data_IF_555615539979
#
_entry.id   IF_555615539979
#
_cell.length_a   1.000
_cell.length_b   1.000
_cell.length_c   1.000
_cell.angle_alpha   90.00
_cell.angle_beta   90.00
_cell.angle_gamma   90.00
#
_symmetry.space_group_name_H-M   'P 1'
#
loop_
_entity.id
_entity.type
_entity.pdbx_description
1 polymer ?
#
# COMPACT_ATOMS: atom_id res chain seq x y z
N UNK A 1 -1.97 45.01 18.26
CA UNK A 1 -2.92 44.74 17.53
C UNK A 1 -3.28 43.25 17.67
N UNK A 2 -4.33 42.87 17.77
CA UNK A 2 -4.84 41.81 18.04
C UNK A 2 -4.28 39.92 16.99
N UNK A 3 -3.59 39.14 18.64
CA UNK A 3 -3.08 38.21 17.51
C UNK A 3 -4.18 37.59 16.46
N UNK A 4 -3.84 37.18 15.67
CA UNK A 4 -4.29 36.28 14.58
C UNK A 4 -3.68 34.91 15.75
N UNK A 5 -4.47 34.34 16.69
CA UNK A 5 -4.23 32.61 16.50
C UNK A 5 -4.38 31.97 15.55
N UNK A 6 -2.69 32.00 14.92
CA UNK A 6 -2.47 30.66 13.58
C UNK A 6 -2.95 29.20 15.14
N UNK A 7 -3.72 28.58 14.38
CA UNK A 7 -4.31 27.30 14.74
C UNK A 7 -3.25 26.48 15.09
N UNK A 8 -3.39 25.91 15.59
CA UNK A 8 -2.10 25.11 15.95
C UNK A 8 -2.27 24.10 15.42
N UNK A 9 -0.83 23.95 14.79
CA UNK A 9 -0.81 22.83 13.74
C UNK A 9 -0.87 21.43 13.97
N UNK A 10 -1.65 20.60 13.71
CA UNK A 10 -1.87 19.67 14.54
C UNK A 10 -0.63 18.32 15.01
N UNK A 11 0.16 18.44 16.32
CA UNK A 11 1.09 17.07 16.64
C UNK A 11 2.12 17.94 15.75
N UNK A 12 3.60 17.84 16.12
CA UNK A 12 4.80 17.54 15.64
C UNK A 12 5.24 15.99 16.61
N UNK A 13 4.26 15.68 17.35
CA UNK A 13 4.27 14.42 18.47
C UNK A 13 3.37 13.41 18.42
N UNK A 14 2.41 13.80 17.05
CA UNK A 14 1.38 12.53 16.94
C UNK A 14 1.81 11.40 16.01
N UNK A 15 2.37 10.21 16.37
CA UNK A 15 2.59 9.20 15.19
C UNK A 15 4.05 8.98 15.47
N UNK A 16 4.89 9.53 16.16
CA UNK A 16 6.26 8.90 16.35
C UNK A 16 6.06 7.65 17.18
N UNK A 17 6.27 6.66 17.26
CA UNK A 17 6.37 5.26 17.86
C UNK A 17 7.14 5.58 19.39
N UNK A 18 6.15 5.13 20.31
CA UNK A 18 6.34 5.67 21.99
C UNK A 18 7.92 5.32 22.66
N UNK A 19 8.29 4.27 21.73
CA UNK A 19 9.62 3.47 22.52
C UNK A 19 10.66 4.44 21.38
N UNK A 20 10.22 4.82 20.51
CA UNK A 20 11.29 6.19 19.34
C UNK A 20 11.78 6.94 20.45
N UNK A 21 13.24 6.90 20.75
CA UNK A 21 14.02 7.96 21.46
C UNK A 21 14.00 9.54 21.05
N UNK A 22 14.01 9.79 19.70
CA UNK A 22 13.24 11.07 19.27
C UNK A 22 12.39 11.50 19.47
N UNK A 23 11.20 10.92 19.80
CA UNK A 23 9.68 11.04 20.53
C UNK A 23 9.05 12.65 21.27
N UNK A 24 9.71 12.72 22.31
CA UNK A 24 10.19 13.45 23.19
C UNK A 24 11.48 14.48 23.51
N UNK A 25 12.60 13.80 22.87
CA UNK A 25 13.67 14.22 22.31
C UNK A 25 14.67 14.69 21.44
N UNK A 26 13.82 15.47 20.98
CA UNK A 26 14.44 15.95 19.36
C UNK A 26 15.95 16.06 19.64
N UNK A 27 16.71 15.92 18.39
CA UNK A 27 18.36 16.17 18.17
C UNK A 27 18.92 17.48 18.47
N UNK A 28 19.37 18.14 19.52
CA UNK A 28 19.78 19.12 19.75
C UNK A 28 20.84 19.74 18.99
N UNK A 29 20.67 20.62 17.89
CA UNK A 29 21.64 20.72 17.12
C UNK A 29 22.35 21.42 17.13
N UNK A 30 22.33 22.26 18.11
CA UNK A 30 23.58 23.09 18.98
C UNK A 30 24.51 22.04 19.68
N UNK A 31 23.62 21.46 20.62
CA UNK A 31 24.65 20.56 20.98
C UNK A 31 25.72 19.45 20.43
N UNK A 32 24.99 19.05 19.55
CA UNK A 32 25.50 17.94 18.77
C UNK A 32 27.09 18.95 17.27
N UNK A 33 26.39 20.24 17.35
CA UNK A 33 27.34 20.63 16.87
C UNK A 33 28.49 21.24 17.66
N UNK A 34 28.74 21.45 18.88
CA UNK A 34 30.12 21.59 19.73
C UNK A 34 30.43 20.37 19.91
N UNK A 35 29.92 19.06 20.16
CA UNK A 35 30.65 17.74 19.67
C UNK A 35 31.42 17.37 19.07
N UNK A 36 30.31 17.57 17.51
CA UNK A 36 30.87 17.12 15.97
C UNK A 36 31.21 18.01 15.30
N UNK A 37 32.89 18.72 15.20
CA UNK A 37 33.30 19.79 14.82
C UNK A 37 32.50 19.19 12.96
N UNK A 38 32.71 18.38 12.14
CA UNK A 38 32.36 17.51 10.91
C UNK A 38 30.41 18.15 10.84
N UNK A 39 29.84 17.92 11.91
CA UNK A 39 28.37 18.13 11.92
C UNK A 39 28.44 19.84 11.63
N UNK A 40 29.05 20.54 12.69
CA UNK A 40 29.02 22.16 12.96
C UNK A 40 29.13 22.60 11.70
N UNK A 41 29.76 22.65 10.67
CA UNK A 41 29.74 23.38 9.33
C UNK A 41 28.12 22.90 8.76
N UNK A 42 27.28 22.30 9.28
CA UNK A 42 26.14 22.40 8.09
C UNK A 42 24.96 22.69 9.56
N UNK A 43 25.20 23.58 10.31
CA UNK A 43 24.50 24.66 10.72
C UNK A 43 24.31 25.75 10.48
N UNK A 44 23.13 26.25 10.79
CA UNK A 44 22.38 27.57 10.40
C UNK A 44 21.55 28.43 11.49
N UNK A 45 21.83 29.57 11.46
CA UNK A 45 21.29 30.45 12.71
C UNK A 45 22.03 30.24 14.03
N UNK A 46 23.22 29.92 14.25
CA UNK A 46 23.84 29.59 15.63
C UNK A 46 23.46 30.79 16.42
N UNK A 47 22.91 30.53 17.57
CA UNK A 47 22.88 31.94 18.75
C UNK A 47 23.58 30.87 20.07
N UNK A 48 24.97 31.22 19.83
CA UNK A 48 25.35 30.88 21.46
C UNK A 48 25.00 31.37 22.74
N UNK A 49 24.63 31.97 22.79
CA UNK A 49 24.00 32.66 24.09
C UNK A 49 22.31 32.13 24.58
N UNK A 50 21.46 31.90 23.60
CA UNK A 50 20.39 30.94 23.61
C UNK A 50 21.14 29.10 23.52
N UNK A 51 22.01 28.71 23.10
CA UNK A 51 22.45 27.50 22.50
C UNK A 51 21.62 26.45 21.95
N UNK A 52 21.06 27.43 20.68
CA UNK A 52 20.35 27.13 19.42
C UNK A 52 21.06 27.18 18.07
N UNK A 53 20.88 26.25 17.48
CA UNK A 53 21.17 26.20 16.03
C UNK A 53 19.76 25.50 15.09
N UNK A 54 20.25 25.52 14.01
CA UNK A 54 19.16 25.31 12.57
C UNK A 54 20.08 24.20 11.89
N UNK A 55 19.57 23.34 11.42
CA UNK A 55 20.23 21.92 10.09
C UNK A 55 19.81 22.92 8.88
N UNK A 56 20.67 23.15 7.82
CA UNK A 56 20.76 23.22 6.45
C UNK A 56 19.55 22.28 5.90
N UNK A 57 18.82 22.11 6.05
CA UNK A 57 18.09 21.68 5.26
C UNK A 57 17.65 20.98 3.47
N UNK A 58 18.11 21.86 3.10
CA UNK A 58 18.25 22.57 1.60
C UNK A 58 19.88 21.92 1.29
N UNK A 59 20.47 21.56 1.92
CA UNK A 59 21.91 21.11 1.85
C UNK A 59 21.38 19.44 2.06
N UNK A 60 22.08 18.41 0.56
CA UNK A 60 21.71 16.64 1.09
C UNK A 60 23.13 16.75 1.67
N UNK A 61 24.04 17.18 1.99
CA UNK A 61 25.40 16.85 2.52
C UNK A 61 25.20 17.03 4.12
N UNK A 62 24.41 17.99 4.75
CA UNK A 62 23.74 18.38 5.46
C UNK A 62 22.90 16.73 6.36
N UNK A 63 21.73 16.27 5.83
CA UNK A 63 20.94 15.71 6.08
C UNK A 63 21.72 14.06 6.01
N UNK A 64 23.01 14.04 5.50
CA UNK A 64 24.07 12.48 5.83
C UNK A 64 24.97 12.83 6.57
N UNK A 65 25.22 14.02 6.78
CA UNK A 65 26.21 14.39 8.34
C UNK A 65 25.11 14.04 9.48
N UNK A 66 23.96 14.72 9.42
CA UNK A 66 22.71 14.88 10.65
C UNK A 66 22.36 13.30 11.04
N UNK A 67 22.83 12.42 9.99
CA UNK A 67 22.45 10.95 9.75
C UNK A 67 23.54 9.84 10.48
N UNK A 68 24.37 10.24 9.97
CA UNK A 68 25.91 9.67 10.62
C UNK A 68 26.42 10.10 12.35
N UNK A 69 26.28 11.37 12.48
CA UNK A 69 26.04 11.59 13.13
C UNK A 69 25.69 11.51 14.71
N UNK A 70 24.09 11.46 14.46
CA UNK A 70 22.99 10.70 14.95
C UNK A 70 23.52 9.05 15.30
N UNK A 71 23.86 8.59 14.54
CA UNK A 71 24.05 6.71 14.06
C UNK A 71 25.02 6.59 15.12
N UNK A 72 26.64 7.76 15.25
CA UNK A 72 27.35 7.55 16.14
C UNK A 72 26.97 7.52 17.89
N UNK A 73 27.09 9.25 17.56
CA UNK A 73 26.27 9.65 19.32
C UNK A 73 25.20 8.89 20.29
N UNK A 74 24.24 8.49 19.28
CA UNK A 74 23.19 7.82 19.93
C UNK A 74 23.03 6.06 20.18
N UNK A 75 23.76 5.41 19.10
CA UNK A 75 24.26 4.28 18.67
C UNK A 75 25.42 3.54 18.98
N UNK A 76 26.34 4.44 18.99
CA UNK A 76 28.03 4.33 18.53
C UNK A 76 28.30 3.54 17.38
N UNK A 77 27.22 3.81 15.95
CA UNK A 77 27.67 3.20 14.75
C UNK A 77 28.27 4.30 14.16
N UNK A 78 29.42 3.58 13.55
CA UNK A 78 30.25 4.22 12.72
C UNK A 78 29.78 4.19 11.23
N UNK A 79 29.08 5.12 10.45
CA UNK A 79 28.13 4.89 9.17
C UNK A 79 28.90 5.98 8.40
N UNK A 80 28.41 5.34 6.90
CA UNK A 80 28.80 6.14 5.48
C UNK A 80 28.66 5.39 4.14
N UNK A 81 28.11 6.23 3.25
CA UNK A 81 27.26 6.07 2.28
C UNK A 81 28.13 6.94 0.81
N UNK A 82 28.27 6.82 0.17
CA UNK A 82 28.37 7.38 -1.33
C UNK A 82 27.25 8.22 -1.37
N UNK A 83 27.47 10.07 -1.93
CA UNK A 83 26.13 10.66 -1.64
C UNK A 83 25.50 10.44 -2.88
N UNK A 84 25.53 9.07 -3.42
CA UNK A 84 24.37 9.37 -4.52
C UNK A 84 23.61 8.16 -4.66
N UNK A 85 23.17 8.08 -2.87
CA UNK A 85 22.35 7.06 -2.52
C UNK A 85 21.84 7.91 -1.74
N UNK A 86 20.35 6.58 -1.68
CA UNK A 86 19.63 7.61 -0.29
C UNK A 86 20.13 7.26 1.21
N UNK A 87 19.92 8.73 1.25
CA UNK A 87 20.28 9.07 3.05
C UNK A 87 18.50 8.84 3.89
N UNK A 88 18.68 7.89 4.80
CA UNK A 88 17.56 7.42 4.96
C UNK A 88 17.36 8.46 6.83
N UNK A 89 16.08 9.26 6.77
CA UNK A 89 15.83 9.79 7.74
C UNK A 89 15.61 8.76 8.85
N UNK A 90 16.55 9.09 10.31
CA UNK A 90 16.81 8.03 11.24
C UNK A 90 15.73 7.82 11.82
N UNK A 91 14.87 8.59 12.70
CA UNK A 91 13.86 8.65 13.37
C UNK A 91 12.56 7.85 12.54
N UNK A 92 12.23 7.64 11.28
CA UNK A 92 11.40 7.58 10.48
C UNK A 92 11.72 5.57 10.55
N UNK A 93 13.29 5.31 10.31
CA UNK A 93 13.68 3.70 10.55
C UNK A 93 13.42 3.22 11.82
N UNK A 94 13.48 4.04 12.71
CA UNK A 94 13.66 3.59 14.42
C UNK A 94 11.81 3.31 14.49
N UNK A 95 10.84 3.91 13.88
CA UNK A 95 9.29 3.52 14.15
C UNK A 95 9.34 2.49 13.37
N UNK A 96 9.75 1.90 12.06
CA UNK A 96 9.34 0.35 11.27
C UNK A 96 10.42 -0.39 12.53
N UNK A 97 11.00 -0.43 12.61
CA UNK A 97 12.13 -1.29 14.14
C UNK A 97 10.99 -1.64 15.40
N UNK A 98 10.61 -0.48 15.61
CA UNK A 98 9.95 -0.59 16.91
C UNK A 98 8.58 -1.63 16.84
N UNK A 99 8.12 -1.00 15.65
CA UNK A 99 6.61 -2.00 15.27
C UNK A 99 7.29 -3.15 15.06
N UNK A 100 8.17 -3.84 14.29
CA UNK A 100 8.50 -4.97 14.40
C UNK A 100 8.79 -5.92 15.79
N UNK A 101 9.17 -5.12 16.87
CA UNK A 101 9.30 -5.15 17.80
C UNK A 101 8.18 -5.53 18.47
N UNK A 102 6.80 -4.61 18.30
CA UNK A 102 5.17 -4.99 18.46
C UNK A 102 4.72 -6.27 18.09
N UNK A 103 5.27 -6.30 16.85
CA UNK A 103 5.05 -7.65 15.81
C UNK A 103 5.51 -8.97 16.65
N UNK A 104 6.57 -8.77 17.10
CA UNK A 104 7.39 -10.32 17.84
C UNK A 104 6.57 -10.02 18.90
N UNK A 105 6.53 -9.44 20.10
CA UNK A 105 5.55 -9.81 21.66
C UNK A 105 4.63 -10.07 21.27
N UNK A 106 3.49 -9.73 20.63
CA UNK A 106 2.47 -10.77 19.89
C UNK A 106 2.75 -12.00 19.48
N UNK A 107 3.66 -12.36 19.50
CA UNK A 107 4.05 -14.02 19.04
C UNK A 107 3.76 -14.72 20.96
N UNK A 108 5.51 -13.89 20.71
CA UNK A 108 5.58 -14.39 22.73
C UNK A 108 4.90 -14.52 23.74
N UNK A 109 3.84 -13.76 23.75
CA UNK A 109 3.02 -13.62 24.57
C UNK A 109 1.70 -14.84 24.27
N UNK A 110 1.46 -15.64 23.35
CA UNK A 110 0.87 -16.82 23.17
C UNK A 110 1.93 -18.09 23.72
N UNK A 111 2.98 -17.67 23.26
CA UNK A 111 3.75 -18.90 23.69
C UNK A 111 4.37 -19.37 25.26
N UNK A 112 4.01 -18.05 25.84
CA UNK A 112 3.92 -17.47 27.46
C UNK A 112 2.77 -17.91 28.21
N UNK A 113 1.83 -18.71 27.26
CA UNK A 113 0.41 -19.44 28.41
C UNK A 113 0.44 -20.52 28.44
N UNK A 114 1.93 -21.31 27.93
CA UNK A 114 2.23 -22.50 27.99
C UNK A 114 3.91 -23.04 28.46
N UNK A 115 4.10 -22.78 29.59
CA UNK A 115 5.36 -24.41 30.19
C UNK A 115 6.61 -23.06 30.01
N UNK A 116 7.35 -23.13 31.49
CA UNK A 116 8.54 -23.30 31.40
C UNK A 116 9.48 -21.84 31.30
N UNK A 117 10.29 -22.06 32.76
CA UNK A 117 11.16 -20.80 33.38
C UNK A 117 12.60 -20.66 32.51
N UNK A 118 12.90 -22.01 31.27
CA UNK A 118 14.11 -21.81 31.15
C UNK A 118 14.17 -21.61 29.30
N UNK A 119 13.40 -20.58 28.92
CA UNK A 119 13.81 -20.01 27.97
C UNK A 119 14.47 -19.55 27.44
N UNK A 120 15.92 -20.50 26.94
CA UNK A 120 17.33 -19.64 26.04
C UNK A 120 16.78 -18.60 25.36
N UNK A 121 17.31 -17.34 25.39
CA UNK A 121 16.87 -16.43 24.74
C UNK A 121 17.08 -16.39 23.54
N UNK A 122 15.86 -16.67 22.55
CA UNK A 122 15.95 -16.99 21.04
C UNK A 122 16.16 -15.81 20.25
N UNK A 123 17.44 -16.26 19.85
CA UNK A 123 18.14 -15.17 19.17
C UNK A 123 16.65 -15.11 17.74
N UNK A 124 16.42 -13.43 18.05
CA UNK A 124 15.23 -13.63 16.68
C UNK A 124 16.32 -13.11 15.29
N UNK A 125 15.97 -13.64 14.50
CA UNK A 125 15.94 -13.84 13.05
C UNK A 125 15.56 -13.04 11.96
N UNK A 126 15.85 -12.00 11.09
CA UNK A 126 15.24 -11.00 10.32
C UNK A 126 15.93 -10.93 9.04
N UNK A 127 14.98 -10.93 7.98
CA UNK A 127 15.35 -10.48 6.56
C UNK A 127 15.29 -8.67 6.29
N UNK A 128 16.37 -8.37 5.82
CA UNK A 128 16.31 -7.28 5.34
C UNK A 128 16.04 -7.00 4.02
N UNK A 129 14.89 -6.77 2.99
CA UNK A 129 14.90 -6.85 1.49
C UNK A 129 15.42 -5.41 1.03
N UNK A 130 16.32 -5.22 0.49
CA UNK A 130 17.04 -3.89 -0.65
C UNK A 130 17.67 -2.99 0.53
N UNK A 131 18.64 -3.52 1.51
CA UNK A 131 19.06 -3.10 2.52
C UNK A 131 19.50 -1.75 2.04
N UNK A 132 20.34 -1.33 1.00
CA UNK A 132 20.31 -0.26 0.20
C UNK A 132 22.26 -0.10 0.70
N UNK A 133 22.83 0.87 0.22
CA UNK A 133 24.40 1.14 0.73
C UNK A 133 24.32 1.72 2.20
N UNK A 134 23.59 2.16 3.03
CA UNK A 134 23.07 2.23 4.51
C UNK A 134 23.06 1.29 5.18
N UNK A 135 22.19 0.00 5.03
CA UNK A 135 22.49 -1.29 5.68
C UNK A 135 21.70 -0.68 6.90
N UNK A 136 20.37 0.19 7.61
CA UNK A 136 20.34 0.67 8.17
C UNK A 136 19.69 0.06 8.92
N UNK A 137 18.56 -1.04 8.41
CA UNK A 137 18.13 -1.39 9.79
C UNK A 137 18.59 -2.71 10.12
N UNK A 138 19.41 -3.56 9.25
CA UNK A 138 20.17 -4.82 10.22
C UNK A 138 21.32 -4.02 11.35
N UNK A 139 21.58 -3.09 11.00
CA UNK A 139 22.71 -2.26 12.02
C UNK A 139 21.82 -2.22 12.98
N UNK A 140 21.13 -0.99 12.64
CA UNK A 140 19.90 -0.81 14.13
C UNK A 140 19.13 -2.07 15.04
N UNK A 141 18.94 -3.01 14.16
CA UNK A 141 17.95 -4.27 15.10
C UNK A 141 19.45 -5.16 15.91
N UNK A 142 20.59 -5.31 15.23
CA UNK A 142 21.45 -6.15 15.30
C UNK A 142 21.94 -5.27 16.87
N UNK A 143 22.06 -3.84 16.93
CA UNK A 143 22.88 -2.53 17.70
C UNK A 143 22.11 -3.10 18.77
N UNK A 144 20.53 -2.87 18.70
CA UNK A 144 19.63 -2.45 19.60
C UNK A 144 19.31 -3.81 20.38
N UNK A 145 18.72 -4.64 19.43
CA UNK A 145 17.91 -6.22 19.88
C UNK A 145 18.94 -7.22 19.44
N UNK A 146 20.35 -6.97 19.45
CA UNK A 146 21.03 -8.33 18.89
C UNK A 146 20.56 -9.21 18.03
N UNK A 147 19.47 -9.04 16.96
CA UNK A 147 18.91 -9.52 16.14
C UNK A 147 20.15 -10.18 15.01
N UNK A 148 19.74 -11.17 14.57
CA UNK A 148 20.47 -11.57 13.40
C UNK A 148 20.32 -11.20 11.94
N UNK A 149 20.65 -11.11 10.98
CA UNK A 149 20.11 -10.55 9.34
C UNK A 149 20.74 -11.46 8.45
N UNK A 150 19.69 -11.91 7.22
CA UNK A 150 19.79 -11.98 5.69
C UNK A 150 19.70 -10.02 5.76
N UNK A 151 20.72 -9.61 4.88
CA UNK A 151 20.50 -8.46 4.39
C UNK A 151 20.98 -8.40 2.87
N UNK A 152 19.76 -8.43 2.10
CA UNK A 152 20.22 -8.49 0.37
C UNK A 152 19.69 -6.96 -0.25
N UNK A 153 21.09 -7.08 -1.12
CA UNK A 153 20.95 -6.19 -2.48
C UNK A 153 21.24 -6.66 -3.46
N UNK A 154 20.57 -5.87 -4.84
CA UNK A 154 20.92 -6.42 -5.75
C UNK A 154 21.75 -5.60 -6.51
N UNK A 155 21.68 -4.05 -6.11
CA UNK A 155 22.77 -3.10 -6.70
C UNK A 155 23.95 -3.53 -5.90
N UNK A 156 25.00 -3.71 -7.05
CA UNK A 156 26.40 -4.17 -6.86
C UNK A 156 27.17 -2.86 -5.91
N UNK A 157 27.08 -1.76 -6.14
CA UNK A 157 28.08 -0.58 -5.07
C UNK A 157 27.52 -0.54 -3.93
N UNK A 158 25.80 -0.65 -3.67
CA UNK A 158 25.36 -0.86 -2.50
C UNK A 158 25.43 -1.79 -1.47
N UNK A 159 25.71 -2.81 -2.31
CA UNK A 159 25.66 -4.07 -1.51
C UNK A 159 27.47 -4.33 -0.97
N UNK A 160 27.97 -3.54 -1.59
CA UNK A 160 30.08 -3.23 -1.26
C UNK A 160 30.03 -2.22 -0.33
N UNK A 161 29.14 -1.63 -0.06
CA UNK A 161 28.94 -0.31 0.54
C UNK A 161 28.48 -0.76 2.61
N UNK A 162 27.26 -1.46 1.69
CA UNK A 162 26.35 -2.25 3.51
C UNK A 162 27.35 -3.36 3.94
N UNK A 163 28.20 -3.87 2.91
CA UNK A 163 29.33 -5.15 3.65
C UNK A 163 30.59 -4.27 4.56
N UNK A 164 30.39 -3.12 4.08
CA UNK A 164 31.59 -2.08 4.71
C UNK A 164 31.33 -1.70 5.98
N UNK A 165 29.35 -0.93 6.14
CA UNK A 165 29.19 -0.79 6.87
C UNK A 165 28.96 -1.41 8.06
N UNK A 166 28.60 -3.08 7.42
CA UNK A 166 28.61 -4.05 8.83
C UNK A 166 29.96 -4.14 9.60
N UNK A 167 31.20 -4.22 8.87
CA UNK A 167 32.29 -4.74 9.06
C UNK A 167 33.11 -3.71 9.63
N UNK A 168 32.79 -2.65 9.28
CA UNK A 168 33.17 -1.16 10.52
C UNK A 168 32.98 -1.01 11.84
N UNK A 169 31.55 -1.67 12.08
CA UNK A 169 30.82 -2.26 13.42
C UNK A 169 31.23 -3.53 14.06
N UNK A 170 31.84 -3.97 13.32
CA UNK A 170 31.91 -5.54 14.06
C UNK A 170 30.99 -6.17 13.76
N UNK A 171 29.87 -5.83 13.14
CA UNK A 171 28.34 -6.92 12.96
C UNK A 171 28.29 -7.88 12.45
N UNK A 172 29.66 -8.09 11.64
CA UNK A 172 29.34 -9.38 10.73
C UNK A 172 28.49 -11.30 11.10
N UNK A 173 29.36 -11.06 12.47
CA UNK A 173 28.21 -12.15 13.57
C UNK A 173 26.93 -12.66 13.71
N UNK A 174 26.32 -10.88 13.37
CA UNK A 174 25.06 -10.90 13.54
C UNK A 174 23.86 -10.63 11.98
N UNK A 175 24.76 -10.01 10.95
CA UNK A 175 24.71 -9.65 9.92
C UNK A 175 25.34 -10.31 8.68
N UNK A 176 24.21 -10.92 8.23
CA UNK A 176 25.02 -11.40 6.60
C UNK A 176 24.39 -10.96 5.30
N UNK A 177 25.40 -9.58 5.08
CA UNK A 177 24.96 -9.01 3.25
C UNK A 177 24.73 -10.24 2.52
N UNK A 178 23.97 -10.37 1.34
CA UNK A 178 23.76 -11.07 0.67
C UNK A 178 23.50 -10.21 -0.58
N UNK A 179 24.07 -10.60 -1.89
CA UNK A 179 23.92 -9.93 -3.16
C UNK A 179 22.65 -10.97 -3.89
N UNK A 180 21.93 -9.80 -4.53
CA UNK A 180 20.64 -10.76 -5.10
C UNK A 180 21.13 -10.49 -6.41
N UNK A 181 20.62 -11.66 -7.68
CA UNK A 181 20.55 -11.19 -9.01
C UNK A 181 19.73 -11.25 -10.07
N UNK A 182 18.44 -11.54 -9.12
CA UNK A 182 16.81 -11.32 -9.73
C UNK A 182 15.56 -10.91 -8.88
N UNK A 183 15.03 -10.59 -9.55
CA UNK A 183 13.94 -10.24 -8.48
C UNK A 183 12.79 -11.05 -7.92
N UNK A 184 13.60 -12.04 -7.18
CA UNK A 184 13.08 -13.25 -6.87
C UNK A 184 13.87 -12.84 -5.04
N UNK A 185 12.71 -12.09 -4.33
CA UNK A 185 12.78 -11.12 -3.31
C UNK A 185 13.74 -11.99 -2.23
N UNK A 186 13.04 -13.07 -2.06
CA UNK A 186 13.25 -14.37 -0.69
C UNK A 186 13.58 -15.27 -1.22
N UNK A 187 12.97 -16.39 -2.10
CA UNK A 187 13.38 -17.20 -2.62
C UNK A 187 14.88 -17.23 -3.49
N UNK A 188 15.31 -16.08 -3.80
CA UNK A 188 16.99 -16.46 -4.36
C UNK A 188 17.78 -16.36 -3.27
N UNK A 189 17.37 -15.34 -2.35
CA UNK A 189 18.34 -15.48 -0.94
C UNK A 189 18.66 -16.15 -0.01
N UNK A 190 17.53 -16.92 0.22
CA UNK A 190 17.06 -18.10 0.94
C UNK A 190 17.36 -20.05 0.22
N UNK A 191 17.67 -19.77 -0.55
CA UNK A 191 18.34 -21.02 -1.74
C UNK A 191 19.28 -21.90 -1.01
N UNK A 192 20.27 -21.12 0.25
CA UNK A 192 21.48 -21.33 0.36
C UNK A 192 21.26 -21.90 1.79
N UNK A 193 20.02 -21.36 2.27
CA UNK A 193 19.94 -21.43 3.68
C UNK A 193 19.18 -23.04 4.35
N UNK A 194 19.19 -23.46 5.11
CA UNK A 194 18.36 -24.71 5.02
C UNK A 194 17.03 -24.49 5.50
N UNK A 195 15.99 -25.67 4.96
CA UNK A 195 14.77 -25.55 4.47
C UNK A 195 14.41 -25.27 6.01
N UNK A 196 14.84 -25.91 6.48
CA UNK A 196 14.06 -26.20 8.20
C UNK A 196 14.72 -25.04 9.19
N UNK A 197 15.46 -24.20 8.73
CA UNK A 197 15.66 -22.74 8.87
C UNK A 197 14.58 -21.51 8.83
N UNK A 198 14.09 -21.26 10.36
CA UNK A 198 13.29 -20.26 10.15
C UNK A 198 13.16 -19.19 10.59
N UNK A 199 12.67 -18.02 10.11
CA UNK A 199 12.88 -16.49 10.30
C UNK A 199 11.46 -16.03 10.99
N UNK A 200 11.94 -14.70 12.22
CA UNK A 200 10.71 -14.40 12.73
C UNK A 200 9.93 -13.09 12.07
N UNK A 201 10.96 -12.77 10.97
CA UNK A 201 10.15 -11.56 10.13
C UNK A 201 11.12 -11.30 8.99
N UNK A 202 10.57 -10.74 8.06
CA UNK A 202 11.32 -9.87 6.57
C UNK A 202 10.46 -8.40 6.69
N UNK A 203 11.74 -7.49 6.38
CA UNK A 203 11.00 -6.02 6.61
C UNK A 203 11.82 -5.27 5.09
N UNK A 204 10.98 -4.78 4.77
CA UNK A 204 11.58 -3.81 3.24
C UNK A 204 10.86 -2.31 3.33
N UNK A 205 11.79 -1.89 2.72
CA UNK A 205 11.51 -0.61 2.72
C UNK A 205 11.75 -0.44 0.90
N UNK A 206 10.68 -0.32 0.15
CA UNK A 206 10.88 -0.63 -1.05
C UNK A 206 10.94 0.10 -2.39
N UNK A 207 11.48 0.13 -3.49
CA UNK A 207 11.15 1.48 -4.35
C UNK A 207 9.71 1.57 -4.59
N UNK A 208 9.75 3.22 -4.41
CA UNK A 208 8.27 3.93 -4.17
C UNK A 208 7.87 4.36 -5.67
N UNK A 209 7.93 4.43 -6.53
CA UNK A 209 7.99 4.81 -7.93
C UNK A 209 7.64 4.20 -9.45
N UNK A 210 7.23 4.30 -10.33
CA UNK A 210 6.88 3.43 -11.40
C UNK A 210 8.42 3.62 -12.38
N UNK A 211 8.58 4.92 -12.30
CA UNK A 211 9.42 5.42 -13.00
C UNK A 211 10.26 6.99 -12.83
N UNK A 212 11.49 7.05 -12.79
CA UNK A 212 12.02 8.54 -12.15
C UNK A 212 11.06 9.80 -12.69
N UNK A 213 10.44 9.54 -13.91
CA UNK A 213 9.60 11.36 -13.93
C UNK A 213 8.67 11.28 -12.56
N UNK A 214 8.14 10.69 -12.16
CA UNK A 214 7.37 10.73 -10.75
C UNK A 214 8.44 11.26 -9.45
N UNK A 215 9.41 10.75 -9.52
CA UNK A 215 10.18 11.15 -8.45
C UNK A 215 11.06 12.09 -8.38
N UNK A 216 11.02 12.99 -9.77
CA UNK A 216 11.53 14.16 -9.57
C UNK A 216 10.31 15.45 -9.56
N UNK A 217 9.12 14.89 -8.92
CA UNK A 217 7.76 15.74 -8.86
C UNK A 217 7.63 16.35 -7.47
N UNK A 218 8.91 16.09 -6.66
CA UNK A 218 8.59 16.70 -5.51
C UNK A 218 9.66 17.62 -5.51
N UNK A 219 10.06 19.20 -5.65
CA UNK A 219 11.36 19.52 -5.36
C UNK A 219 11.91 20.11 -4.39
N UNK A 220 11.20 19.36 -3.12
CA UNK A 220 11.83 19.87 -1.75
C UNK A 220 12.08 18.73 -1.09
N UNK A 221 12.65 17.91 -1.65
CA UNK A 221 13.19 16.30 -1.21
C UNK A 221 14.35 16.17 -2.48
N UNK A 222 15.52 16.49 -2.04
CA UNK A 222 16.64 15.73 -2.91
C UNK A 222 16.67 14.70 -3.05
N UNK A 223 16.37 13.41 -3.79
CA UNK A 223 15.87 12.44 -3.79
C UNK A 223 17.70 11.98 -4.04
N UNK A 224 18.40 11.56 -3.54
CA UNK A 224 19.54 11.60 -4.19
C UNK A 224 19.84 9.60 -3.99
N UNK A 225 18.63 8.96 -4.32
CA UNK A 225 18.62 7.76 -4.51
C UNK A 225 19.29 6.88 -6.01
N UNK A 226 19.88 5.81 -6.19
CA UNK A 226 20.02 5.03 -7.30
C UNK A 226 18.62 4.51 -7.88
N UNK A 227 18.38 4.53 -9.16
CA UNK A 227 17.18 4.62 -9.79
C UNK A 227 16.94 2.96 -9.36
N UNK A 228 17.57 1.67 -8.91
CA UNK A 228 16.95 0.60 -8.33
C UNK A 228 16.70 1.09 -6.49
N UNK A 229 16.97 1.44 -6.03
CA UNK A 229 16.42 2.53 -5.11
C UNK A 229 15.23 3.01 -4.99
N UNK A 230 14.88 3.71 -6.13
CA UNK A 230 13.96 4.54 -6.43
C UNK A 230 12.87 4.04 -7.16
N UNK A 231 12.86 3.20 -8.25
CA UNK A 231 11.79 2.21 -9.38
C UNK A 231 12.08 1.16 -9.38
N UNK A 232 10.83 0.85 -9.59
CA UNK A 232 10.25 -0.43 -9.90
C UNK A 232 9.18 -0.45 -10.59
N UNK A 233 9.32 -1.61 -12.05
CA UNK A 233 8.52 -1.77 -12.85
C UNK A 233 7.19 -1.82 -12.13
N UNK A 234 6.09 -1.08 -12.39
CA UNK A 234 4.89 -1.12 -11.50
C UNK A 234 4.63 -0.98 -10.08
N UNK A 235 5.82 -0.28 -9.60
CA UNK A 235 6.30 0.71 -8.55
C UNK A 235 5.81 -0.33 -7.33
N UNK A 236 5.59 0.28 -6.29
CA UNK A 236 5.61 -0.41 -4.58
C UNK A 236 4.80 -1.16 -4.46
N UNK A 237 3.62 -1.07 -5.64
CA UNK A 237 2.81 -2.43 -5.56
C UNK A 237 3.13 -3.35 -6.19
N UNK A 238 4.09 -3.70 -7.37
CA UNK A 238 4.11 -4.93 -8.14
C UNK A 238 5.24 -5.40 -7.51
N UNK A 239 6.26 -4.56 -6.56
CA UNK A 239 7.47 -5.60 -5.72
C UNK A 239 6.82 -5.95 -4.66
N UNK A 240 6.18 -5.35 -3.68
CA UNK A 240 5.63 -5.88 -2.81
C UNK A 240 4.88 -7.12 -2.95
N UNK A 241 3.49 -7.05 -4.08
CA UNK A 241 3.05 -7.96 -4.71
C UNK A 241 3.86 -8.98 -5.21
N UNK A 242 5.39 -9.01 -5.58
CA UNK A 242 5.81 -10.39 -5.92
C UNK A 242 6.71 -10.96 -4.53
N UNK A 243 6.36 -10.13 -3.45
CA UNK A 243 7.24 -10.38 -1.97
C UNK A 243 5.67 -11.21 -1.53
N UNK A 244 4.48 -10.65 -2.04
CA UNK A 244 3.42 -11.34 -1.22
C UNK A 244 3.52 -13.35 -1.80
N UNK A 245 3.74 -13.19 -3.22
CA UNK A 245 3.37 -14.15 -4.01
C UNK A 245 4.76 -15.15 -4.00
N UNK A 246 5.76 -14.86 -3.49
CA UNK A 246 7.08 -15.58 -2.46
C UNK A 246 6.45 -15.87 -1.30
N UNK A 247 5.71 -15.02 -0.46
CA UNK A 247 5.56 -15.77 0.87
C UNK A 247 4.12 -16.72 1.17
N UNK A 248 3.50 -16.98 0.16
CA UNK A 248 2.87 -18.05 -0.49
C UNK A 248 3.44 -19.61 -0.21
N UNK A 249 4.90 -19.29 -0.73
CA UNK A 249 5.21 -20.49 -0.97
C UNK A 249 6.12 -20.64 0.07
N UNK A 250 6.73 -19.64 0.72
CA UNK A 250 7.55 -19.96 2.19
C UNK A 250 6.70 -20.13 3.48
N UNK A 251 5.67 -19.78 3.61
CA UNK A 251 4.78 -20.02 4.51
C UNK A 251 5.24 -19.65 5.90
N UNK A 252 5.14 -20.85 6.57
CA UNK A 252 5.62 -21.01 8.25
C UNK A 252 7.01 -20.81 8.44
N UNK A 253 7.55 -20.99 7.19
CA UNK A 253 9.15 -20.61 7.14
C UNK A 253 9.52 -19.22 7.64
N UNK A 254 8.59 -18.30 7.85
CA UNK A 254 8.98 -17.00 7.95
C UNK A 254 7.36 -16.35 8.24
N UNK A 255 8.01 -15.63 10.19
CA UNK A 255 6.60 -15.52 10.68
C UNK A 255 5.86 -14.28 10.36
N UNK A 256 6.60 -13.55 10.21
CA UNK A 256 6.01 -12.04 9.80
C UNK A 256 6.42 -11.55 8.70
N UNK A 257 6.12 -11.73 7.47
CA UNK A 257 5.94 -10.54 5.99
C UNK A 257 5.58 -9.43 6.46
N UNK A 258 6.64 -7.85 6.22
CA UNK A 258 6.10 -6.69 6.44
C UNK A 258 7.19 -5.61 5.28
N UNK A 259 5.95 -4.66 4.95
CA UNK A 259 7.00 -4.14 4.36
C UNK A 259 6.30 -2.28 4.69
N UNK A 260 7.21 -1.34 4.58
CA UNK A 260 6.97 0.01 4.24
C UNK A 260 6.16 -0.06 3.13
N UNK A 261 5.32 1.29 3.18
CA UNK A 261 4.28 1.72 2.10
C UNK A 261 4.31 3.30 2.18
N UNK A 262 4.86 4.00 0.61
CA UNK A 262 4.94 5.18 0.47
C UNK A 262 3.44 6.31 0.04
N UNK A 263 2.39 5.33 -0.64
CA UNK A 263 1.29 5.86 -0.72
C UNK A 263 0.19 4.96 -0.33
N UNK A 264 -1.07 5.83 0.08
CA UNK A 264 -2.18 5.19 0.73
C UNK A 264 -2.83 3.92 -0.65
N UNK A 265 -3.25 4.94 -1.18
CA UNK A 265 -3.57 4.19 -2.31
C UNK A 265 -2.84 2.48 -2.84
N UNK A 266 -1.66 3.03 -2.69
CA UNK A 266 -1.06 1.69 -2.81
C UNK A 266 -1.66 0.83 -1.95
N UNK A 267 -1.53 0.75 -0.53
CA UNK A 267 -1.60 0.05 0.45
C UNK A 267 -3.38 -0.67 0.48
N UNK A 268 -4.25 -0.14 -0.22
CA UNK A 268 -5.69 -0.74 -0.18
C UNK A 268 -4.99 -1.37 -1.52
N UNK A 269 -4.65 -1.56 -2.16
CA UNK A 269 -4.44 -2.55 -3.56
C UNK A 269 -3.60 -3.27 -2.99
N UNK A 270 -2.78 -3.54 -2.07
CA UNK A 270 -1.80 -4.68 -1.44
C UNK A 270 -2.98 -5.62 -0.42
N UNK A 271 -3.57 -4.67 0.26
CA UNK A 271 -4.25 -5.53 0.86
C UNK A 271 -6.05 -6.08 0.17
N UNK A 272 -6.18 -5.75 -0.88
CA UNK A 272 -7.05 -6.56 -1.76
C UNK A 272 -5.80 -7.69 -2.23
N UNK A 273 -4.79 -7.70 -2.12
CA UNK A 273 -3.87 -8.90 -3.05
C UNK A 273 -4.09 -9.64 -1.91
N UNK A 274 -3.99 -9.71 -0.61
CA UNK A 274 -3.76 -10.66 0.47
C UNK A 274 -5.01 -11.00 1.07
N UNK A 275 -6.11 -10.20 0.86
CA UNK A 275 -7.52 -10.91 0.45
C UNK A 275 -7.53 -12.10 -0.28
N UNK A 276 -7.01 -12.23 -1.82
CA UNK A 276 -7.27 -13.65 -2.26
C UNK A 276 -6.09 -14.57 -1.87
N UNK A 277 -5.24 -13.87 -1.19
CA UNK A 277 -4.40 -15.14 -0.01
C UNK A 277 -4.66 -15.73 0.88
N UNK A 278 -3.80 -16.92 1.07
CA UNK A 278 -4.49 -17.43 2.68
C UNK A 278 -3.65 -17.27 3.58
N UNK A 279 -3.37 -16.16 3.83
CA UNK A 279 -2.90 -15.08 4.85
C UNK A 279 -3.63 -15.85 6.24
N UNK A 280 -3.31 -15.62 7.29
CA UNK A 280 -4.22 -16.07 8.90
C UNK A 280 -4.60 -14.37 9.36
N UNK A 281 -3.48 -13.57 9.09
CA UNK A 281 -3.34 -12.27 9.97
C UNK A 281 -2.77 -11.46 9.14
N UNK A 282 -3.61 -10.21 9.26
CA UNK A 282 -2.98 -8.77 8.70
C UNK A 282 -2.85 -7.48 9.88
N UNK A 283 -1.43 -7.03 9.31
CA UNK A 283 -1.77 -5.95 10.15
C UNK A 283 -1.29 -4.42 9.48
N UNK A 284 -1.48 -3.53 10.16
CA UNK A 284 -1.32 -1.99 9.32
C UNK A 284 -1.06 -1.07 10.64
N UNK A 285 -0.10 0.01 10.13
CA UNK A 285 -0.01 0.91 10.66
C UNK A 285 0.45 2.37 9.86
N UNK A 286 0.55 3.63 10.44
CA UNK A 286 1.01 4.73 10.30
C UNK A 286 2.44 5.19 10.51
N UNK A 287 3.40 5.22 9.84
CA UNK A 287 4.33 6.44 10.36
C UNK A 287 4.51 7.48 10.25
N UNK A 288 4.41 8.27 10.95
CA UNK A 288 4.77 9.91 10.81
C UNK A 288 6.37 10.63 11.34
N UNK A 289 6.38 11.22 10.46
CA UNK A 289 7.55 11.90 10.63
C UNK A 289 7.69 13.60 10.13
N UNK A 290 7.16 14.43 10.83
CA UNK A 290 7.04 15.81 10.30
C UNK A 290 6.05 15.33 9.41
N UNK A 291 6.14 15.91 7.96
CA UNK A 291 5.11 16.19 7.48
C UNK A 291 5.13 15.02 6.42
N UNK A 292 5.86 13.91 6.68
CA UNK A 292 5.78 12.66 5.58
C UNK A 292 5.13 11.71 6.38
N UNK A 293 4.33 11.35 5.39
CA UNK A 293 3.16 10.05 5.85
C UNK A 293 3.88 8.74 5.30
N UNK A 294 4.30 7.65 5.94
CA UNK A 294 4.11 6.06 5.35
C UNK A 294 3.39 5.36 6.57
N UNK A 295 3.35 4.58 5.93
CA UNK A 295 2.35 2.91 5.79
C UNK A 295 2.87 1.97 5.99
N UNK A 296 3.03 0.99 7.29
CA UNK A 296 3.14 -0.35 7.83
C UNK A 296 2.24 -1.63 7.11
N UNK A 297 2.47 -2.13 6.29
CA UNK A 297 2.00 -3.65 5.76
C UNK A 297 2.65 -5.06 6.81
N UNK A 298 1.78 -5.55 7.28
CA UNK A 298 2.26 -7.22 7.65
C UNK A 298 1.32 -8.28 7.37
N UNK A 299 1.66 -9.28 7.02
CA UNK A 299 0.92 -10.41 7.49
C UNK A 299 1.74 -11.97 7.90
N UNK A 300 0.63 -12.58 7.79
CA UNK A 300 1.69 -13.94 8.43
C UNK A 300 0.69 -15.39 8.34
N UNK A 301 1.43 -16.35 7.85
CA UNK A 301 0.49 -17.41 7.75
C UNK A 301 0.18 -18.46 9.30
N UNK A 302 1.02 -18.20 10.41
CA UNK A 302 1.15 -18.26 11.28
C UNK A 302 -0.24 -18.31 11.95
N UNK A 303 -1.09 -19.66 12.83
CA UNK A 303 -2.02 -19.05 13.91
C UNK A 303 -2.05 -18.76 15.14
N UNK A 304 0.02 -18.79 15.54
CA UNK A 304 0.22 -18.46 16.71
C UNK A 304 0.60 -17.26 17.14
N UNK A 305 -0.28 -16.43 16.30
CA UNK A 305 -0.33 -14.76 15.84
C UNK A 305 -1.90 -14.71 17.07
N UNK A 306 -1.41 -13.84 18.46
CA UNK A 306 -2.44 -13.12 18.95
C UNK A 306 -3.26 -12.78 17.87
N UNK A 307 -4.76 -12.70 18.08
CA UNK A 307 -5.93 -12.07 17.25
C UNK A 307 -5.86 -10.44 17.96
N UNK A 308 -5.29 -9.84 17.62
CA UNK A 308 -5.77 -8.13 18.80
C UNK A 308 -7.14 -7.69 18.22
N UNK A 309 -8.53 -7.96 18.43
CA UNK A 309 -10.00 -7.12 17.56
C UNK A 309 -9.62 -5.66 17.62
N UNK A 310 -8.84 -5.45 18.59
CA UNK A 310 -9.00 -3.64 18.52
C UNK A 310 -7.44 -2.83 17.72
N UNK A 311 -6.53 -3.95 17.28
CA UNK A 311 -5.28 -3.73 15.78
C UNK A 311 -6.48 -3.49 14.68
N UNK A 312 -7.17 -2.04 14.20
CA UNK A 312 -7.48 -1.29 13.21
C UNK A 312 -6.46 -1.83 12.11
N UNK A 313 -6.82 -2.56 11.28
CA UNK A 313 -6.00 -2.65 9.45
C UNK A 313 -6.90 -1.56 9.19
N UNK A 314 -5.80 -0.32 8.94
CA UNK A 314 -6.57 0.80 7.98
C UNK A 314 -7.15 0.36 6.44
N UNK A 315 -7.94 0.29 6.31
CA UNK A 315 -9.24 0.04 5.42
C UNK A 315 -10.20 -1.56 5.46
N UNK A 316 -9.73 -1.93 6.38
CA UNK A 316 -11.04 -2.88 6.94
C UNK A 316 -12.14 -2.60 7.05
N UNK A 317 -12.53 -1.17 7.66
CA UNK A 317 -14.00 -0.84 7.92
C UNK A 317 -14.92 -0.53 7.60
N UNK A 318 -14.57 0.28 6.50
CA UNK A 318 -15.00 1.05 5.65
C UNK A 318 -15.63 1.18 4.21
N UNK A 319 -14.59 0.04 3.83
CA UNK A 319 -14.56 0.01 2.11
C UNK A 319 -15.39 -1.18 1.52
N UNK A 320 -15.28 -2.26 2.74
CA UNK A 320 -16.12 -3.67 2.23
C UNK A 320 -17.59 -3.28 2.92
N UNK A 321 -18.32 -2.36 3.65
CA UNK A 321 -19.37 -2.26 3.93
C UNK A 321 -19.71 -0.92 2.81
N UNK A 322 -18.64 -0.20 2.22
CA UNK A 322 -19.22 0.98 1.07
C UNK A 322 -19.17 0.21 -0.31
N UNK A 323 -18.35 -0.51 -0.63
CA UNK A 323 -18.89 -1.46 -2.24
C UNK A 323 -19.83 -2.35 -2.06
N UNK A 324 -21.55 -1.98 -1.67
CA UNK A 324 -22.07 -2.87 -1.23
C UNK A 324 -22.54 -2.20 -2.24
N UNK A 325 -22.72 -0.63 -2.37
CA UNK A 325 -23.45 -0.23 -3.83
C UNK A 325 -22.39 0.81 -4.35
N UNK A 326 -22.70 1.00 -6.27
CA UNK A 326 -21.45 2.08 -6.39
C UNK A 326 -22.83 3.40 -7.52
N UNK A 327 -22.43 4.30 -6.98
CA UNK A 327 -23.46 5.14 -7.52
C UNK A 327 -22.33 5.81 -9.01
N UNK A 328 -23.20 6.29 -9.76
CA UNK A 328 -22.61 7.32 -10.66
C UNK A 328 -23.45 7.91 -11.38
N UNK A 329 -23.10 9.36 -11.82
CA UNK A 329 -23.90 10.16 -12.90
C UNK A 329 -23.73 10.18 -14.66
N UNK A 330 -24.77 10.12 -15.38
CA UNK A 330 -24.25 10.21 -16.79
C UNK A 330 -24.85 11.60 -17.53
N UNK A 331 -24.25 12.27 -17.79
CA UNK A 331 -24.67 13.53 -17.86
C UNK A 331 -25.38 13.86 -19.35
N UNK A 332 -27.09 14.50 -19.38
CA UNK A 332 -27.85 14.77 -20.33
C UNK A 332 -27.21 15.50 -21.31
N UNK A 333 -27.26 15.14 -22.47
CA UNK A 333 -27.00 15.70 -23.68
C UNK A 333 -27.94 15.60 -24.80
N UNK A 334 -28.38 16.95 -25.21
CA UNK A 334 -29.75 17.23 -25.59
C UNK A 334 -29.29 17.59 -27.40
N UNK A 335 -28.10 18.28 -27.25
CA UNK A 335 -27.15 18.78 -28.52
C UNK A 335 -26.55 18.39 -29.49
N UNK A 336 -26.10 16.74 -28.88
CA UNK A 336 -25.26 16.30 -29.80
C UNK A 336 -26.01 14.93 -29.74
N UNK A 337 -25.52 14.71 -31.38
CA UNK A 337 -26.09 12.96 -31.39
C UNK A 337 -25.56 12.18 -30.64
N UNK A 338 -24.74 11.85 -29.61
CA UNK A 338 -23.86 10.80 -29.38
C UNK A 338 -24.00 11.02 -27.54
N UNK A 339 -25.06 11.99 -27.53
CA UNK A 339 -25.87 12.22 -25.48
C UNK A 339 -26.50 10.77 -25.10
N UNK A 340 -26.87 11.06 -23.72
CA UNK A 340 -27.71 10.07 -23.29
C UNK A 340 -29.29 11.50 -23.56
N UNK A 341 -30.18 11.02 -23.81
CA UNK A 341 -31.80 11.98 -23.67
C UNK A 341 -32.58 11.50 -22.96
N UNK A 342 -32.80 9.91 -22.58
CA UNK A 342 -33.02 9.31 -21.81
C UNK A 342 -32.73 8.02 -20.69
N UNK A 343 -33.05 7.99 -20.13
CA UNK A 343 -32.76 6.54 -19.10
C UNK A 343 -32.30 5.23 -20.14
N UNK A 344 -32.78 5.13 -21.39
CA UNK A 344 -33.38 4.05 -21.66
C UNK A 344 -31.84 4.28 -22.72
N UNK A 345 -31.57 5.27 -23.11
CA UNK A 345 -29.97 5.48 -23.63
C UNK A 345 -29.16 5.01 -22.85
N UNK A 346 -29.13 5.35 -21.56
CA UNK A 346 -28.59 4.86 -20.44
C UNK A 346 -28.44 3.45 -20.66
N UNK A 347 -29.74 2.70 -20.34
CA UNK A 347 -29.67 1.36 -20.72
C UNK A 347 -28.81 0.35 -21.84
N UNK A 348 -29.08 0.96 -22.95
CA UNK A 348 -28.44 0.83 -24.27
C UNK A 348 -27.18 0.85 -24.06
N UNK A 349 -26.33 1.80 -23.17
CA UNK A 349 -25.14 1.66 -23.70
C UNK A 349 -24.35 0.24 -22.27
N UNK A 350 -25.06 0.37 -21.31
CA UNK A 350 -25.15 -0.86 -20.61
C UNK A 350 -24.92 -2.00 -21.18
N UNK A 351 -26.19 -2.34 -22.16
CA UNK A 351 -26.39 -3.29 -22.77
C UNK A 351 -25.32 -3.65 -23.78
N UNK A 352 -24.72 -2.43 -24.18
CA UNK A 352 -24.00 -2.84 -25.51
C UNK A 352 -22.67 -3.18 -25.02
N UNK A 353 -22.49 -3.01 -23.97
CA UNK A 353 -21.04 -3.32 -23.07
C UNK A 353 -21.22 -4.42 -22.80
N UNK A 354 -21.99 -5.43 -22.38
CA UNK A 354 -22.70 -6.23 -21.89
C UNK A 354 -22.80 -7.25 -22.89
N UNK A 355 -22.66 -6.99 -23.88
CA UNK A 355 -22.82 -8.04 -25.32
C UNK A 355 -21.27 -7.71 -25.59
N UNK A 356 -20.65 -7.06 -25.24
CA UNK A 356 -19.31 -7.36 -25.51
C UNK A 356 -18.52 -8.18 -24.84
N UNK A 357 -19.38 -9.62 -23.74
CA UNK A 357 -19.08 -10.09 -22.85
C UNK A 357 -19.51 -11.65 -22.60
N UNK A 358 -19.39 -12.57 -23.34
CA UNK A 358 -20.30 -13.59 -23.51
C UNK A 358 -20.71 -14.09 -21.99
N UNK A 359 -19.62 -14.19 -20.99
CA UNK A 359 -20.12 -14.10 -19.54
C UNK A 359 -20.93 -13.49 -18.88
N UNK A 360 -21.54 -11.86 -19.27
CA UNK A 360 -22.50 -11.29 -18.60
C UNK A 360 -23.77 -11.40 -19.45
N UNK A 361 -24.74 -11.24 -18.70
CA UNK A 361 -26.15 -11.38 -18.91
C UNK A 361 -26.57 -10.34 -17.57
N UNK A 362 -27.71 -9.49 -18.71
CA UNK A 362 -28.54 -8.61 -17.97
C UNK A 362 -30.07 -9.21 -18.38
N UNK A 363 -30.96 -9.12 -17.07
CA UNK A 363 -32.48 -9.43 -17.30
C UNK A 363 -33.18 -8.30 -16.48
N UNK A 364 -34.07 -8.13 -17.44
CA UNK A 364 -35.23 -7.15 -16.71
C UNK A 364 -36.09 -7.78 -15.80
N UNK A 365 -35.89 -7.24 -14.45
CA UNK A 365 -36.67 -7.49 -13.68
C UNK A 365 -38.46 -7.06 -13.92
N UNK A 366 -39.27 -7.76 -14.09
CA UNK A 366 -40.83 -7.06 -13.88
C UNK A 366 -41.53 -7.72 -12.93
N UNK A 367 -40.42 -6.65 -11.61
CA UNK A 367 -41.49 -6.78 -10.40
C UNK A 367 -42.77 -5.64 -10.52
N UNK A 368 -43.90 -6.69 -11.13
CA UNK A 368 -45.29 -5.25 -10.88
C UNK A 368 -45.16 -5.10 -9.57
N UNK A 369 -45.76 -3.62 -9.39
CA UNK A 369 -46.22 -3.62 -7.95
C UNK A 369 -47.34 -4.09 -7.61
N UNK A 370 -46.78 -4.90 -6.36
CA UNK A 370 -47.99 -4.82 -5.10
C UNK A 370 -47.92 -4.44 -4.23
N UNK A 371 -48.69 -4.03 -3.66
CA UNK A 371 -48.80 -3.42 -2.15
C UNK A 371 -49.24 -1.54 -2.95
N UNK A 372 -50.30 -0.97 -3.02
CA UNK A 372 -51.31 -0.99 -2.38
C UNK A 372 -53.05 -0.13 -3.37
N UNK A 373 -53.46 -1.15 -3.59
CA UNK A 373 -54.84 -0.30 -4.64
C UNK A 373 -55.82 0.62 -3.12
N UNK A 374 -55.52 1.83 -3.40
CA UNK A 374 -56.64 3.16 -2.87
C UNK A 374 -56.79 3.63 -4.05
N UNK A 375 -58.07 3.65 -4.22
CA UNK A 375 -58.76 4.32 -5.31
C UNK A 375 -58.17 5.93 -5.31
N UNK A 376 -58.11 6.19 -6.45
CA UNK A 376 -58.68 7.37 -7.01
C UNK A 376 -58.51 7.27 -8.22
N UNK A 377 -59.19 7.59 -9.12
CA UNK A 377 -59.42 8.29 -10.54
C UNK A 377 -58.96 9.54 -10.89
N UNK A 378 -58.25 9.74 -11.97
CA UNK A 378 -57.91 10.84 -12.88
C UNK A 378 -56.05 10.87 -12.30
N UNK A 379 -55.15 10.01 -13.13
CA UNK A 379 -53.51 11.30 -13.29
C UNK A 379 -53.42 10.41 -14.79
N UNK A 380 -53.01 11.13 -15.79
CA UNK A 380 -52.41 10.72 -17.27
C UNK A 380 -51.21 9.95 -16.89
N UNK A 381 -51.04 9.33 -17.84
CA UNK A 381 -49.64 8.44 -18.19
C UNK A 381 -48.10 9.19 -18.08
N UNK A 382 -48.26 9.63 -17.31
CA UNK A 382 -46.40 10.56 -16.56
C UNK A 382 -45.42 9.12 -16.30
N UNK A 383 -44.50 9.29 -17.37
CA UNK A 383 -43.53 8.65 -17.39
C UNK A 383 -42.76 7.93 -16.25
N UNK A 384 -42.20 6.34 -16.78
CA UNK A 384 -41.39 6.36 -15.95
C UNK A 384 -40.12 6.15 -15.09
N UNK A 385 -39.46 7.30 -14.06
CA UNK A 385 -38.52 7.81 -13.53
C UNK A 385 -37.72 7.08 -13.35
N UNK A 386 -37.59 5.62 -13.00
CA UNK A 386 -36.73 4.72 -12.90
C UNK A 386 -36.76 3.17 -13.87
N UNK A 387 -35.69 2.77 -14.28
CA UNK A 387 -35.32 0.93 -14.33
C UNK A 387 -34.48 0.71 -13.66
N UNK A 388 -35.15 -1.36 -13.68
CA UNK A 388 -34.12 -1.79 -12.35
C UNK A 388 -33.56 -3.27 -13.63
N UNK A 389 -32.51 -3.81 -13.67
CA UNK A 389 -32.29 -4.79 -14.50
C UNK A 389 -31.27 -5.66 -13.22
N UNK A 390 -31.18 -6.81 -13.84
CA UNK A 390 -30.20 -7.56 -12.71
C UNK A 390 -28.96 -8.31 -13.66
N UNK A 391 -27.87 -7.92 -13.26
CA UNK A 391 -26.57 -8.09 -13.43
C UNK A 391 -26.10 -9.07 -13.22
N UNK A 392 -25.52 -10.32 -13.91
CA UNK A 392 -24.91 -11.64 -13.79
C UNK A 392 -24.09 -11.69 -14.35
N UNK A 393 -22.77 -12.25 -13.94
CA UNK A 393 -21.86 -12.90 -14.77
C UNK A 393 -21.67 -14.73 -13.89
N UNK A 394 -21.60 -15.05 -15.90
CA UNK A 394 -21.45 -16.81 -15.46
C UNK A 394 -19.49 -17.32 -15.40
N UNK A 395 -20.13 -18.49 -14.71
CA UNK A 395 -18.78 -18.89 -15.25
C UNK A 395 -18.63 -19.48 -16.43
N UNK A 396 -17.38 -19.67 -16.83
CA UNK A 396 -16.90 -20.55 -18.48
C UNK A 396 -17.00 -21.13 -18.62
N UNK A 397 -18.00 -21.91 -19.69
CA UNK A 397 -18.56 -23.24 -19.75
C UNK A 397 -16.85 -23.89 -20.36
N UNK A 398 -16.27 -24.70 -19.24
CA UNK A 398 -15.41 -26.07 -19.76
C UNK A 398 -15.87 -27.50 -19.59
N UNK A 399 -16.23 -27.80 -20.51
CA UNK A 399 -16.50 -29.51 -21.65
C UNK A 399 -17.94 -29.87 -20.24
N UNK A 400 -19.00 -30.01 -20.99
CA UNK A 400 -20.02 -30.98 -20.71
C UNK A 400 -20.47 -31.45 -19.17
N UNK A 401 -21.37 -30.52 -18.95
CA UNK A 401 -22.68 -30.56 -18.06
C UNK A 401 -23.10 -29.29 -17.58
N UNK A 402 -24.43 -29.44 -17.85
CA UNK A 402 -25.34 -28.25 -17.61
C UNK A 402 -25.52 -27.83 -16.42
N UNK A 403 -25.67 -26.60 -16.38
CA UNK A 403 -26.21 -24.93 -15.83
C UNK A 403 -24.90 -24.10 -16.02
N UNK A 404 -25.38 -22.84 -16.53
CA UNK A 404 -24.47 -21.81 -16.59
C UNK A 404 -25.06 -21.01 -15.14
N UNK A 405 -23.72 -21.83 -14.04
CA UNK A 405 -23.89 -21.52 -12.32
C UNK A 405 -23.61 -19.90 -12.71
N UNK A 406 -24.17 -19.25 -11.80
CA UNK A 406 -23.86 -17.44 -11.77
C UNK A 406 -22.86 -17.71 -10.68
N UNK A 407 -21.72 -16.45 -11.04
CA UNK A 407 -20.18 -16.35 -10.55
C UNK A 407 -20.80 -15.07 -9.50
N UNK A 408 -21.48 -14.67 -9.66
CA UNK A 408 -21.86 -13.28 -9.22
C UNK A 408 -22.49 -12.47 -9.78
N UNK A 409 -23.97 -11.94 -8.88
CA UNK A 409 -25.17 -10.62 -9.53
C UNK A 409 -24.98 -9.51 -8.17
N UNK A 410 -25.87 -8.78 -9.15
CA UNK A 410 -26.42 -8.08 -8.41
C UNK A 410 -27.07 -6.85 -9.36
N UNK A 411 -28.18 -5.89 -9.15
CA UNK A 411 -29.25 -5.06 -9.53
C UNK A 411 -28.65 -3.92 -9.86
N UNK A 412 -29.27 -3.21 -10.95
CA UNK A 412 -28.76 -1.74 -11.51
C UNK A 412 -29.42 -1.03 -11.95
N UNK A 413 -29.92 0.00 -10.80
CA UNK A 413 -31.02 0.93 -10.90
C UNK A 413 -30.57 2.42 -11.68
N UNK A 414 -31.47 2.81 -12.39
CA UNK A 414 -31.23 4.01 -13.18
C UNK A 414 -32.13 5.00 -12.83
N UNK A 415 -32.07 6.32 -12.87
CA UNK A 415 -33.08 7.30 -12.80
C UNK A 415 -32.47 8.76 -12.81
N UNK A 416 -33.97 9.12 -13.26
CA UNK A 416 -33.22 10.67 -13.43
C UNK A 416 -33.19 11.68 -12.02
N UNK A 417 -31.72 12.36 -12.44
CA UNK A 417 -31.16 12.84 -11.38
C UNK A 417 -31.93 14.02 -10.72
N UNK A 418 -31.97 14.19 -9.50
CA UNK A 418 -32.85 15.34 -9.04
C UNK A 418 -32.56 16.68 -9.17
N UNK A 419 -31.36 16.75 -9.80
CA UNK A 419 -30.90 18.01 -10.47
C UNK A 419 -31.53 18.37 -11.70
N UNK A 420 -31.87 17.33 -12.01
CA UNK A 420 -32.38 17.27 -13.88
C UNK A 420 -31.21 17.20 -14.96
N UNK A 421 -29.76 17.69 -14.25
CA UNK A 421 -28.98 17.50 -15.11
C UNK A 421 -28.47 16.30 -15.75
N UNK A 422 -29.15 15.37 -15.45
CA UNK A 422 -28.17 14.13 -16.01
C UNK A 422 -29.07 12.85 -15.62
N UNK A 423 -28.59 11.46 -15.50
CA UNK A 423 -29.21 10.35 -15.00
C UNK A 423 -28.07 10.00 -13.86
N UNK A 424 -28.64 9.22 -12.83
CA UNK A 424 -28.05 8.55 -11.67
C UNK A 424 -28.57 7.15 -11.96
N UNK A 425 -26.89 6.48 -12.09
CA UNK A 425 -27.00 4.59 -12.40
C UNK A 425 -26.19 4.50 -10.39
N UNK A 426 -27.27 3.85 -10.07
CA UNK A 426 -26.62 2.40 -8.87
C UNK A 426 -26.63 1.10 -9.44
N UNK A 427 -25.67 0.82 -8.63
CA UNK A 427 -25.21 -0.44 -8.73
C UNK A 427 -24.86 -1.44 -7.48
N UNK A 428 -25.57 -2.29 -6.90
CA UNK A 428 -25.65 -3.10 -5.55
C UNK A 428 -25.36 -4.74 -6.07
N UNK A 429 -24.18 -4.78 -5.19
CA UNK A 429 -24.05 -6.47 -5.06
C UNK A 429 -24.86 -7.55 -4.18
N UNK A 430 -25.66 -8.31 -4.70
CA UNK A 430 -26.46 -9.09 -4.09
C UNK A 430 -25.50 -10.72 -4.17
N UNK A 431 -25.12 -11.08 -4.92
CA UNK A 431 -24.14 -12.70 -4.19
C UNK A 431 -23.25 -13.27 -5.55
N UNK A 432 -22.68 -13.66 -5.06
CA UNK A 432 -21.73 -14.59 -5.44
C UNK A 432 -19.69 -13.86 -5.32
N UNK A 433 -18.94 -14.19 -6.02
CA UNK A 433 -17.80 -13.58 -5.93
C UNK A 433 -17.89 -12.06 -6.49
N UNK A 434 -17.34 -11.28 -5.20
CA UNK A 434 -17.31 -10.02 -4.50
C UNK A 434 -16.92 -9.16 -5.42
N UNK A 435 -15.09 -9.67 -5.99
CA UNK A 435 -14.28 -9.52 -6.35
C UNK A 435 -14.35 -9.42 -7.79
N UNK A 436 -14.85 -10.00 -8.44
CA UNK A 436 -15.18 -10.38 -9.66
C UNK A 436 -16.23 -9.37 -10.16
N UNK A 437 -17.61 -9.43 -9.43
CA UNK A 437 -18.43 -8.38 -9.55
C UNK A 437 -18.11 -6.98 -9.59
N UNK A 438 -16.78 -6.66 -8.79
CA UNK A 438 -17.01 -4.97 -8.59
C UNK A 438 -15.82 -4.75 -9.80
N UNK A 439 -14.68 -5.91 -10.19
CA UNK A 439 -13.93 -5.45 -11.77
C UNK A 439 -14.94 -5.39 -12.70
N UNK A 440 -16.06 -6.09 -12.94
CA UNK A 440 -17.10 -6.05 -13.75
C UNK A 440 -17.36 -4.82 -13.52
N UNK A 441 -18.05 -3.93 -12.89
CA UNK A 441 -18.70 -3.36 -12.44
C UNK A 441 -17.81 -1.50 -12.76
N UNK A 442 -16.57 -1.74 -12.41
CA UNK A 442 -15.47 -0.60 -12.56
C UNK A 442 -15.74 -1.01 -13.97
N UNK A 443 -15.97 -1.56 -14.89
CA UNK A 443 -15.60 -1.89 -16.26
C UNK A 443 -16.56 -0.90 -17.22
N UNK A 444 -17.82 -1.57 -16.67
CA UNK A 444 -19.23 -1.12 -16.71
C UNK A 444 -19.63 0.77 -16.59
N UNK A 445 -19.08 0.84 -15.46
CA UNK A 445 -19.40 2.08 -15.05
C UNK A 445 -18.15 3.01 -16.34
N UNK A 446 -17.29 2.42 -17.00
CA UNK A 446 -16.54 3.20 -17.36
C UNK A 446 -16.70 3.32 -18.90
N UNK A 447 -17.11 2.33 -19.27
CA UNK A 447 -17.99 2.18 -20.79
C UNK A 447 -19.29 3.00 -20.81
N UNK A 448 -20.21 3.07 -19.79
CA UNK A 448 -21.50 3.81 -19.42
C UNK A 448 -20.92 5.45 -19.48
N UNK A 449 -19.99 5.70 -18.46
CA UNK A 449 -19.87 7.49 -18.49
C UNK A 449 -19.07 7.72 -19.56
N UNK A 450 -18.39 7.48 -20.45
CA UNK A 450 -17.33 7.85 -21.57
C UNK A 450 -18.37 7.93 -22.65
N UNK A 451 -18.31 9.46 -23.31
CA UNK A 451 -18.79 10.28 -23.91
C UNK A 451 -18.63 8.53 -25.35
N UNK A 452 -19.58 8.13 -26.34
CA UNK A 452 -19.87 7.03 -26.70
C UNK A 452 -18.99 7.00 -27.59
N UNK A 453 -17.95 8.31 -28.74
CA UNK A 453 -17.32 8.12 -29.54
C UNK A 453 -15.70 7.25 -29.69
N UNK A 454 -14.89 7.35 -28.20
CA UNK A 454 -13.91 6.32 -28.10
C UNK A 454 -13.99 5.09 -28.06
N UNK A 455 -15.05 4.65 -27.35
CA UNK A 455 -15.59 3.23 -27.39
C UNK A 455 -16.57 2.32 -28.64
N UNK A 456 -17.14 3.72 -29.59
CA UNK A 456 -17.41 3.23 -30.70
C UNK A 456 -16.90 3.01 -31.75
N UNK A 457 -15.43 3.84 -31.84
CA UNK A 457 -14.40 3.51 -32.33
C UNK A 457 -13.92 2.40 -32.51
N UNK A 458 -13.28 2.19 -30.90
CA UNK A 458 -12.69 1.21 -30.89
C UNK A 458 -13.51 -0.26 -31.34
N UNK A 459 -15.00 -0.29 -30.77
CA UNK A 459 -15.47 -1.46 -31.91
C UNK A 459 -15.90 -1.67 -33.13
N UNK A 460 -16.00 -0.46 -33.66
CA UNK A 460 -15.85 -0.81 -35.13
C UNK A 460 -14.54 -1.36 -35.88
N UNK A 461 -13.43 -0.99 -34.87
CA UNK A 461 -12.08 -1.43 -35.75
C UNK A 461 -11.75 -2.77 -35.18
N UNK A 462 -11.83 -3.21 -34.24
CA UNK A 462 -12.39 -4.93 -33.48
C UNK A 462 -13.54 -5.26 -34.49
N UNK A 463 -14.74 -5.29 -34.98
CA UNK A 463 -15.58 -5.86 -35.95
C UNK A 463 -14.76 -5.76 -37.16
N UNK A 464 -14.35 -4.81 -37.78
CA UNK A 464 -14.01 -4.34 -38.89
C UNK A 464 -12.01 -5.48 -39.12
N UNK A 465 -11.69 -5.49 -37.89
CA UNK A 465 -10.83 -6.42 -37.57
C UNK A 465 -10.75 -7.75 -37.70
N UNK A 466 -11.99 -8.27 -37.93
CA UNK A 466 -12.34 -9.75 -37.73
C UNK A 466 -12.63 -10.50 -39.09
N UNK A 467 -13.12 -9.42 -39.78
CA UNK A 467 -13.68 -9.40 -41.36
C UNK A 467 -12.50 -9.52 -42.73
N UNK A 468 -11.46 -9.23 -42.36
CA UNK A 468 -9.96 -9.31 -42.89
C UNK A 468 -8.77 -10.73 -42.36
N UNK A 469 -9.81 -11.67 -41.50
CA UNK A 469 -9.05 -12.90 -41.51
C UNK A 469 -9.55 -14.46 -42.71
#
# INVERSE_FOLDING_TARGET
MRGEHRRPTPHLGAFIHDRNRYKDNPPDFYALGQQYPEFKQYLRNVDDDKCRACLAWDDPFAARELTKTLLLHDFGLHWDIPINRLCPPLPNRLNYLHWIEDLLIQLTRKGLQQTDQNLTETVVSGIDVGTGANCIYALLGATMNKWKFIATEIDSDSYQCAKKNVARNQLEPLISVKRTHTNKLLLEPLKDELPERKFDFVMCNPPFFDNMNEADTNPDSSCMGSTNEMVFPGGEVAFIGSMITESELLRDRIVWFTSMVGKKSSLRKLLALLRGTQVKSTRTTEFLQGRTKRWGIAWTFSSDVIDDPSAKVLGKRKEAHRRQELRFQVPMNREEANGCASIHDVLQRIREFIGTKEELQLSMDTMKQQEDQKEDEDETDEGQDWLMCRLEQHKSISTISDSSEVRCAGRVEIFVSDDSEGFEVLIVFEEGDRASFWAMVDMLQAATVRTGRQWRRKLQRQQQGQQEL
#
